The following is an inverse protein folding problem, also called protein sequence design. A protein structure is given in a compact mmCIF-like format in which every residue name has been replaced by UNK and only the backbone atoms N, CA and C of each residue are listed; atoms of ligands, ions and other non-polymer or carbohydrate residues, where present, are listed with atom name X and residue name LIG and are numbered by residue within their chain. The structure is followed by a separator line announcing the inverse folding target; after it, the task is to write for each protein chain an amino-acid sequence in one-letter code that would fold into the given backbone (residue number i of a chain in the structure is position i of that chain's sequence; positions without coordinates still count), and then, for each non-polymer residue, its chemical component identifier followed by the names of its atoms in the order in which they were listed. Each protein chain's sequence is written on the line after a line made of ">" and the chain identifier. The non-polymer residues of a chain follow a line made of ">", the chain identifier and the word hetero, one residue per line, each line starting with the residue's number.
data_IF_030512406796
#
_entry.id   IF_030512406796
#
_cell.length_a   1.000
_cell.length_b   1.000
_cell.length_c   1.000
_cell.angle_alpha   90.00
_cell.angle_beta   90.00
_cell.angle_gamma   90.00
#
_symmetry.space_group_name_H-M   'P 1'
#
loop_
_entity.id
_entity.type
_entity.pdbx_description
1 polymer ?
#
# COMPACT_ATOMS: atom_id res chain seq x y z
N UNK A 1 12.24 -13.34 23.44
CA UNK A 1 11.46 -14.52 23.13
C UNK A 1 10.75 -14.99 22.04
N UNK A 2 9.49 -14.25 22.14
CA UNK A 2 8.46 -14.64 21.39
C UNK A 2 8.30 -13.69 20.07
N UNK A 3 9.18 -12.19 20.06
CA UNK A 3 9.15 -11.42 19.10
C UNK A 3 10.41 -12.02 18.04
N UNK A 4 11.61 -12.86 18.24
CA UNK A 4 12.64 -13.56 17.38
C UNK A 4 11.81 -14.77 16.91
N UNK A 5 10.71 -15.76 16.83
CA UNK A 5 10.28 -16.70 16.12
C UNK A 5 9.17 -15.86 15.42
N UNK A 6 8.86 -14.83 15.24
CA UNK A 6 8.56 -13.96 14.10
C UNK A 6 9.68 -13.70 12.64
N UNK A 7 10.79 -13.87 13.06
CA UNK A 7 11.73 -13.01 11.90
C UNK A 7 12.57 -14.44 11.76
N UNK A 8 12.62 -15.50 12.33
CA UNK A 8 13.00 -17.08 11.86
C UNK A 8 12.14 -17.73 11.34
N UNK A 9 13.03 -19.07 10.40
CA UNK A 9 11.93 -20.11 9.81
C UNK A 9 11.64 -21.45 10.66
N UNK A 10 10.63 -20.89 11.44
CA UNK A 10 9.84 -21.61 13.07
C UNK A 10 8.61 -22.21 12.18
N UNK A 11 8.70 -23.43 11.71
CA UNK A 11 7.34 -24.48 11.22
C UNK A 11 6.99 -25.30 12.62
N UNK A 12 5.91 -25.05 12.66
CA UNK A 12 5.08 -26.10 14.45
C UNK A 12 4.72 -27.17 13.71
N UNK A 13 4.17 -27.84 14.29
CA UNK A 13 3.80 -29.49 14.24
C UNK A 13 3.16 -29.51 13.35
N UNK A 14 3.17 -30.38 12.20
CA UNK A 14 1.39 -31.19 11.09
C UNK A 14 1.36 -29.89 10.52
N UNK A 15 2.28 -28.80 10.52
CA UNK A 15 1.47 -27.38 9.55
C UNK A 15 2.10 -28.12 8.16
N UNK A 16 3.26 -28.64 7.82
CA UNK A 16 4.14 -29.02 6.90
C UNK A 16 4.04 -30.67 6.48
N UNK A 17 3.62 -31.22 5.72
CA UNK A 17 3.86 -32.94 5.93
C UNK A 17 5.43 -33.30 5.54
N UNK A 18 6.02 -32.83 4.81
CA UNK A 18 7.46 -32.74 5.11
C UNK A 18 8.27 -32.73 6.19
N UNK A 19 7.71 -32.09 7.06
CA UNK A 19 8.28 -31.83 8.39
C UNK A 19 7.13 -31.73 9.72
N UNK A 20 6.65 -32.89 9.68
CA UNK A 20 5.81 -33.54 10.40
C UNK A 20 5.75 -33.21 12.52
N UNK A 21 7.14 -32.83 12.51
CA UNK A 21 7.47 -32.82 13.75
C UNK A 21 7.51 -30.88 13.89
N UNK A 22 7.89 -30.07 13.08
CA UNK A 22 8.37 -28.92 13.17
C UNK A 22 8.94 -28.56 12.77
N UNK A 23 9.73 -27.82 12.93
CA UNK A 23 11.66 -27.12 12.79
C UNK A 23 11.30 -25.99 13.62
N UNK A 24 12.66 -25.98 14.94
CA UNK A 24 12.99 -24.71 15.56
C UNK A 24 14.27 -24.13 14.50
N UNK A 25 13.87 -23.18 14.18
CA UNK A 25 15.47 -22.82 13.15
C UNK A 25 15.42 -21.42 13.71
N UNK A 26 16.76 -20.94 14.33
CA UNK A 26 17.44 -20.00 14.77
C UNK A 26 18.09 -19.28 13.98
N UNK A 27 18.28 -19.30 12.73
CA UNK A 27 19.35 -19.40 12.24
C UNK A 27 19.09 -18.75 10.80
N UNK A 28 17.90 -19.53 9.80
CA UNK A 28 18.00 -18.80 9.05
C UNK A 28 16.49 -17.93 9.18
N UNK A 29 16.37 -16.20 8.51
CA UNK A 29 15.49 -15.70 8.37
C UNK A 29 14.43 -16.10 7.33
N UNK A 30 12.89 -15.95 8.55
CA UNK A 30 11.79 -15.89 7.33
C UNK A 30 11.71 -14.40 6.44
N UNK A 31 10.68 -14.85 5.26
CA UNK A 31 10.68 -13.15 4.39
C UNK A 31 10.54 -12.25 5.20
N UNK A 32 9.99 -12.13 6.38
CA UNK A 32 9.39 -11.13 7.86
C UNK A 32 10.95 -10.42 7.81
N UNK A 33 11.79 -12.02 8.79
CA UNK A 33 12.85 -11.05 9.24
C UNK A 33 14.07 -10.79 8.35
N UNK A 34 14.32 -11.23 7.15
CA UNK A 34 15.23 -10.78 5.87
C UNK A 34 14.60 -9.15 5.35
N UNK A 35 13.47 -9.14 5.70
CA UNK A 35 12.99 -7.29 5.52
C UNK A 35 13.61 -6.70 6.18
N UNK A 36 13.28 -7.08 7.76
CA UNK A 36 13.67 -6.42 8.64
C UNK A 36 15.15 -5.94 8.59
N UNK A 37 15.77 -6.97 8.49
CA UNK A 37 17.28 -7.41 8.21
C UNK A 37 18.03 -5.91 7.29
N UNK A 38 17.29 -6.63 5.80
CA UNK A 38 17.79 -5.66 4.92
C UNK A 38 17.20 -4.02 4.88
N UNK A 39 16.22 -4.07 5.64
CA UNK A 39 16.06 -2.43 5.81
C UNK A 39 16.66 -2.04 7.08
N UNK A 40 17.42 -2.43 8.24
CA UNK A 40 18.73 -1.68 8.75
C UNK A 40 19.82 -1.87 8.22
N UNK A 41 19.67 -2.78 7.46
CA UNK A 41 21.30 -2.64 6.64
C UNK A 41 21.22 -1.51 5.44
N UNK A 42 19.96 -1.37 4.78
CA UNK A 42 20.06 -0.15 4.15
C UNK A 42 19.96 1.29 4.74
N UNK A 43 19.07 1.25 5.63
CA UNK A 43 19.32 2.21 6.53
C UNK A 43 21.11 2.87 6.73
N UNK A 44 21.47 1.68 7.45
CA UNK A 44 23.19 2.17 7.75
C UNK A 44 24.30 2.32 6.53
N UNK A 45 24.07 1.51 5.52
CA UNK A 45 24.67 1.86 4.33
C UNK A 45 23.92 3.39 3.73
N UNK A 46 22.90 4.20 3.79
CA UNK A 46 22.92 4.77 3.34
C UNK A 46 23.58 6.15 4.31
N UNK A 47 23.37 6.10 5.37
CA UNK A 47 24.51 6.84 6.42
C UNK A 47 25.84 6.71 6.32
N UNK A 48 26.23 5.51 6.13
CA UNK A 48 27.78 4.96 6.14
C UNK A 48 28.86 5.28 4.99
N UNK A 49 27.79 5.36 3.65
CA UNK A 49 27.99 5.82 2.03
C UNK A 49 26.89 6.60 1.66
N UNK A 50 26.86 8.07 2.08
CA UNK A 50 25.81 9.37 1.47
C UNK A 50 25.71 9.14 0.12
N UNK A 51 26.63 8.91 -0.49
CA UNK A 51 26.47 8.79 -2.34
C UNK A 51 25.18 7.69 -2.78
N UNK A 52 25.36 6.27 -1.62
CA UNK A 52 24.06 5.71 -1.88
C UNK A 52 22.90 6.10 -1.14
N UNK A 53 22.71 6.46 -1.06
CA UNK A 53 21.54 7.48 0.11
C UNK A 53 20.32 7.47 -0.73
N UNK A 54 20.63 8.19 -2.07
CA UNK A 54 19.24 8.56 -3.29
C UNK A 54 18.92 6.92 -3.76
N UNK A 55 19.81 6.14 -3.61
CA UNK A 55 19.16 4.57 -4.42
C UNK A 55 18.19 4.01 -3.15
N UNK A 56 18.53 4.51 -1.88
CA UNK A 56 17.73 3.58 -0.66
C UNK A 56 16.34 3.95 -1.21
N UNK A 57 15.53 3.01 -1.29
CA UNK A 57 14.17 2.81 -1.25
C UNK A 57 13.56 2.10 -0.40
N UNK A 58 12.67 3.00 0.32
CA UNK A 58 11.72 2.53 1.47
C UNK A 58 10.20 1.85 1.04
N UNK A 59 10.09 2.49 -0.65
CA UNK A 59 8.94 2.16 -0.54
C UNK A 59 8.92 1.51 -2.28
N UNK A 60 8.25 0.29 -2.40
CA UNK A 60 7.64 -0.05 -3.54
C UNK A 60 7.82 0.98 -5.00
N UNK A 61 6.38 1.72 -4.63
CA UNK A 61 6.18 2.79 -5.43
C UNK A 61 6.53 4.15 -4.77
N UNK A 62 6.76 5.25 -5.23
CA UNK A 62 5.97 6.63 -4.97
C UNK A 62 5.50 7.36 -5.94
N UNK A 63 4.08 7.75 -5.44
CA UNK A 63 3.66 8.88 -5.92
C UNK A 63 3.74 10.25 -5.88
N UNK A 64 4.12 11.13 -6.95
CA UNK A 64 4.44 12.31 -6.65
C UNK A 64 4.06 13.19 -7.82
N UNK A 65 3.09 14.39 -8.43
CA UNK A 65 2.43 15.39 -8.87
C UNK A 65 3.79 16.08 -9.47
N UNK A 66 4.79 16.33 -8.92
CA UNK A 66 6.35 17.12 -9.50
C UNK A 66 7.16 16.39 -10.41
N UNK A 67 6.44 14.91 -10.19
CA UNK A 67 7.58 13.92 -11.51
C UNK A 67 8.67 13.55 -11.07
N UNK A 68 8.64 13.74 -9.75
CA UNK A 68 9.89 13.32 -8.90
C UNK A 68 9.46 11.38 -8.05
N UNK A 69 8.32 11.47 -8.53
CA UNK A 69 7.47 9.66 -8.01
C UNK A 69 7.94 8.82 -9.68
N UNK A 70 7.67 7.40 -9.29
CA UNK A 70 7.20 6.64 -10.43
C UNK A 70 5.90 6.68 -10.82
N UNK A 71 5.09 7.25 -10.37
CA UNK A 71 3.88 8.06 -10.88
C UNK A 71 3.43 9.13 -10.50
N UNK A 72 2.32 9.91 -11.50
CA UNK A 72 1.82 10.78 -11.40
C UNK A 72 0.70 10.60 -10.14
N UNK A 73 -0.30 9.94 -10.32
CA UNK A 73 -1.61 9.25 -9.76
C UNK A 73 -1.71 8.48 -8.98
N UNK A 74 -2.44 8.38 -8.19
CA UNK A 74 -2.31 7.20 -7.32
C UNK A 74 -3.23 6.00 -7.75
N UNK A 75 -3.95 6.13 -8.61
CA UNK A 75 -4.89 5.22 -9.37
C UNK A 75 -3.65 4.21 -10.49
N UNK A 76 -2.97 4.97 -10.81
CA UNK A 76 -1.69 4.19 -11.93
C UNK A 76 -0.75 3.22 -10.95
N UNK A 77 -0.34 3.88 -9.66
CA UNK A 77 0.26 2.70 -8.29
C UNK A 77 -0.33 2.27 -8.16
N UNK A 78 -1.36 1.80 -8.03
CA UNK A 78 -2.36 0.87 -7.51
C UNK A 78 -2.51 -0.32 -8.83
N UNK A 79 -2.53 0.01 -10.20
CA UNK A 79 -3.07 -0.55 -11.02
C UNK A 79 -1.78 -1.24 -11.38
N UNK A 80 -0.74 -0.67 -10.95
CA UNK A 80 1.05 -1.06 -11.44
C UNK A 80 1.23 -2.54 -10.20
N UNK A 81 0.48 -2.50 -8.87
CA UNK A 81 0.51 -3.31 -7.97
C UNK A 81 0.20 -4.72 -8.76
N UNK A 82 0.66 -5.80 -8.82
CA UNK A 82 0.60 -7.30 -9.63
C UNK A 82 -0.55 -8.22 -8.62
N UNK A 83 -1.37 -8.52 -9.46
CA UNK A 83 -2.83 -9.01 -9.09
C UNK A 83 -2.00 -10.62 -7.66
N UNK A 84 -3.23 -10.53 -7.35
CA UNK A 84 -3.15 -11.67 -6.20
C UNK A 84 -2.00 -12.14 -5.84
N UNK A 85 -1.12 -11.31 -5.03
CA UNK A 85 0.39 -10.75 -4.47
C UNK A 85 -0.03 -11.46 -2.94
N UNK A 86 0.22 -12.90 -2.84
CA UNK A 86 -0.42 -13.39 -1.48
C UNK A 86 0.89 -13.01 -0.39
N UNK A 87 1.99 -13.27 -0.51
CA UNK A 87 2.90 -12.86 0.47
C UNK A 87 3.76 -12.27 0.61
N UNK A 88 3.80 -10.95 -0.53
CA UNK A 88 4.49 -9.74 -0.12
C UNK A 88 3.76 -8.16 -0.09
N UNK A 89 3.25 -7.48 0.63
CA UNK A 89 2.88 -6.52 0.64
C UNK A 89 3.61 -5.55 -0.17
N UNK A 90 2.81 -4.83 -0.81
CA UNK A 90 3.36 -3.44 -1.78
C UNK A 90 3.08 -2.52 -1.07
N UNK A 91 3.97 -1.36 -0.70
CA UNK A 91 4.08 -0.21 -0.11
C UNK A 91 4.03 1.00 -1.39
N UNK A 92 3.24 1.76 -1.34
CA UNK A 92 2.89 3.04 -1.94
C UNK A 92 3.33 4.51 -1.07
N UNK A 93 4.12 4.82 -1.08
CA UNK A 93 4.50 6.22 -0.48
C UNK A 93 3.30 7.22 -1.56
N UNK A 94 2.73 8.22 -0.97
CA UNK A 94 1.87 9.33 -1.61
C UNK A 94 2.54 10.60 -0.97
N UNK A 95 3.08 11.22 -1.77
CA UNK A 95 3.74 12.72 -1.46
C UNK A 95 2.54 13.74 -1.30
N UNK A 96 2.90 14.63 -0.79
CA UNK A 96 2.38 16.10 0.11
C UNK A 96 1.35 16.17 -1.44
N UNK A 97 0.25 16.46 -1.91
CA UNK A 97 -0.73 17.07 -2.53
C UNK A 97 -1.75 16.72 -2.45
N UNK A 98 -2.88 17.38 -3.33
CA UNK A 98 -4.19 16.91 -3.40
C UNK A 98 -4.75 15.72 -4.64
N UNK A 99 -4.57 15.12 -4.67
CA UNK A 99 -4.68 14.01 -5.90
C UNK A 99 -6.51 13.99 -6.13
N UNK A 100 -6.52 14.66 -7.34
CA UNK A 100 -8.29 14.85 -7.31
C UNK A 100 -8.72 13.56 -8.37
N UNK A 101 -8.22 11.86 -8.25
CA UNK A 101 -8.98 11.33 -8.44
C UNK A 101 -10.14 10.36 -7.60
N UNK A 102 -10.98 9.34 -8.59
CA UNK A 102 -11.56 8.30 -7.60
C UNK A 102 -10.82 7.34 -7.37
N UNK A 103 -10.70 6.81 -6.52
CA UNK A 103 -9.67 5.97 -6.51
C UNK A 103 -10.25 4.64 -6.41
N UNK A 104 -10.10 3.37 -6.83
CA UNK A 104 -10.68 1.99 -7.01
C UNK A 104 -9.32 1.22 -6.70
N UNK A 105 -9.42 0.36 -5.08
CA UNK A 105 -8.44 -0.63 -5.52
C UNK A 105 -9.77 -1.98 -5.34
N UNK A 106 -9.28 -3.02 -6.76
CA UNK A 106 -9.97 -3.61 -7.11
C UNK A 106 -9.30 -5.21 -6.11
N UNK A 107 -10.32 -6.33 -6.16
CA UNK A 107 -10.59 -7.34 -5.32
C UNK A 107 -9.04 -8.03 -5.54
N UNK A 108 -8.50 -7.90 -6.80
CA UNK A 108 -7.22 -8.67 -6.82
C UNK A 108 -6.08 -8.12 -6.63
N UNK A 109 -6.15 -6.88 -6.21
CA UNK A 109 -4.97 -5.74 -5.78
C UNK A 109 -4.82 -6.09 -3.77
N UNK A 110 -4.62 -7.31 -3.21
CA UNK A 110 -4.29 -7.70 -2.13
C UNK A 110 -3.12 -7.04 -1.72
N UNK A 111 -2.74 -7.13 -0.11
CA UNK A 111 -1.50 -6.78 0.32
C UNK A 111 -0.69 -5.41 -0.49
N UNK A 112 -1.83 -4.48 -0.15
CA UNK A 112 -1.20 -3.00 -0.29
C UNK A 112 -1.62 -2.10 1.12
N UNK A 113 -0.43 -1.06 1.06
CA UNK A 113 -0.39 -0.36 1.86
C UNK A 113 -0.22 1.14 0.94
N UNK A 114 -0.64 1.54 1.78
CA UNK A 114 -0.75 3.11 1.00
C UNK A 114 -0.28 4.32 2.26
N UNK A 115 0.65 4.60 2.24
CA UNK A 115 1.39 5.89 3.23
C UNK A 115 1.49 7.07 2.36
N UNK A 116 0.69 8.02 3.12
CA UNK A 116 0.67 9.92 2.66
C UNK A 116 1.80 10.28 3.78
N UNK A 117 2.83 11.58 3.09
CA UNK A 117 3.13 12.27 3.49
C UNK A 117 2.07 13.11 4.16
N UNK A 118 2.51 14.07 5.26
CA UNK A 118 1.65 15.02 5.96
C UNK A 118 1.28 15.99 5.03
N UNK A 119 -0.21 15.98 4.15
CA UNK A 119 -0.92 16.56 3.50
C UNK A 119 -1.22 16.19 2.15
N UNK A 120 -0.79 14.55 2.40
CA UNK A 120 -1.58 14.14 0.99
C UNK A 120 -2.83 13.98 1.18
N UNK A 121 -3.62 14.49 -0.02
CA UNK A 121 -5.08 14.46 -0.18
C UNK A 121 -5.57 13.48 -1.37
N UNK A 122 -6.63 12.63 -1.12
CA UNK A 122 -7.43 12.33 -2.08
C UNK A 122 -9.03 12.53 -1.83
N UNK A 123 -9.57 13.32 -3.17
CA UNK A 123 -10.18 14.45 -3.31
C UNK A 123 -10.83 14.10 -4.69
N UNK A 124 -12.26 13.67 -4.08
CA UNK A 124 -13.26 13.39 -5.57
C UNK A 124 -14.72 14.22 -5.49
N UNK A 125 -15.02 14.76 -6.55
CA UNK A 125 -16.52 15.80 -6.05
C UNK A 125 -17.71 14.79 -6.79
N UNK A 126 -17.63 13.35 -6.67
CA UNK A 126 -18.99 12.92 -6.63
C UNK A 126 -19.87 12.86 -5.86
N UNK A 127 -21.24 13.36 -6.11
CA UNK A 127 -22.70 13.33 -5.36
C UNK A 127 -23.41 12.55 -5.83
N UNK A 128 -24.54 12.16 -5.22
CA UNK A 128 -25.77 10.72 -5.82
C UNK A 128 -26.59 11.27 -6.32
N UNK A 129 -26.84 12.51 -6.98
CA UNK A 129 -27.77 13.17 -8.17
C UNK A 129 -26.59 13.65 -9.51
N UNK A 130 -25.14 13.37 -9.00
CA UNK A 130 -24.53 13.59 -10.41
C UNK A 130 -24.85 12.56 -11.11
N UNK A 131 -24.87 13.38 -12.08
CA UNK A 131 -25.38 12.34 -13.99
C UNK A 131 -24.29 11.86 -14.05
N UNK A 132 -24.43 10.22 -14.13
CA UNK A 132 -23.57 9.27 -14.95
C UNK A 132 -23.44 8.90 -16.63
N UNK A 133 -22.70 8.51 -17.11
CA UNK A 133 -22.00 8.49 -18.79
C UNK A 133 -23.58 7.96 -19.69
N UNK A 134 -24.61 7.64 -18.58
CA UNK A 134 -26.07 7.21 -19.50
C UNK A 134 -26.98 8.19 -19.19
N UNK A 135 -26.91 9.23 -18.28
CA UNK A 135 -27.61 10.47 -18.23
C UNK A 135 -28.39 10.45 -17.06
N UNK A 136 -28.47 8.54 -16.20
CA UNK A 136 -29.03 8.49 -14.88
C UNK A 136 -28.12 9.21 -13.75
N UNK A 137 -28.73 9.07 -12.23
CA UNK A 137 -28.21 9.34 -11.20
C UNK A 137 -27.31 8.43 -11.31
N UNK A 138 -26.37 8.88 -10.88
CA UNK A 138 -25.27 8.30 -9.71
C UNK A 138 -25.66 7.03 -8.51
N UNK A 139 -26.35 7.97 -7.90
CA UNK A 139 -27.13 7.01 -6.43
C UNK A 139 -26.27 6.87 -5.45
N UNK A 140 -26.42 6.34 -4.42
CA UNK A 140 -25.29 6.31 -3.22
C UNK A 140 -24.47 5.68 -3.36
N UNK A 141 -24.44 4.81 -3.95
CA UNK A 141 -23.07 3.52 -4.45
C UNK A 141 -22.09 3.83 -5.39
N UNK A 142 -22.72 4.96 -6.21
CA UNK A 142 -21.75 5.38 -7.58
C UNK A 142 -21.51 6.78 -7.03
N UNK A 143 -21.60 7.24 -6.18
CA UNK A 143 -20.81 8.72 -5.90
C UNK A 143 -19.94 8.37 -4.62
N UNK A 144 -19.27 7.28 -4.47
CA UNK A 144 -17.94 7.11 -3.18
C UNK A 144 -16.68 7.73 -3.82
N UNK A 145 -16.07 8.45 -3.50
CA UNK A 145 -14.39 8.91 -4.20
C UNK A 145 -13.63 8.01 -3.70
N UNK A 146 -13.74 6.60 -3.22
CA UNK A 146 -13.03 5.99 -2.76
C UNK A 146 -13.96 4.44 -2.77
N UNK A 147 -13.11 3.84 -3.90
CA UNK A 147 -13.52 2.40 -3.65
C UNK A 147 -12.74 1.46 -3.25
N UNK A 148 -12.67 0.22 -2.59
CA UNK A 148 -11.62 -0.87 -1.66
C UNK A 148 -12.43 -2.01 -1.64
N UNK A 149 -11.98 -2.94 -2.75
CA UNK A 149 -12.69 -3.91 -2.56
C UNK A 149 -11.06 -5.02 -2.06
N UNK A 150 -10.27 -4.53 -2.04
CA UNK A 150 -8.96 -5.44 -2.05
C UNK A 150 -8.85 -6.17 -0.40
N UNK A 151 -8.34 -7.39 -0.24
CA UNK A 151 -8.27 -7.97 1.22
C UNK A 151 -6.99 -7.08 1.93
N UNK A 152 -6.94 -7.21 2.85
CA UNK A 152 -5.71 -6.93 3.53
C UNK A 152 -4.37 -5.09 3.02
N UNK A 153 -5.83 -4.21 2.46
CA UNK A 153 -5.64 -2.51 2.39
C UNK A 153 -5.74 -2.50 3.56
N UNK A 154 -4.41 -1.39 3.54
CA UNK A 154 -3.44 -0.48 4.86
C UNK A 154 -3.60 0.96 4.11
N UNK A 155 -3.86 1.85 4.69
CA UNK A 155 -3.95 3.50 4.75
C UNK A 155 -3.32 4.10 6.05
N UNK A 156 -2.51 5.19 5.92
CA UNK A 156 -1.71 5.93 6.92
C UNK A 156 -1.68 7.05 6.48
N UNK A 157 -1.75 8.18 7.29
CA UNK A 157 -1.24 9.41 7.04
C UNK A 157 -2.01 10.21 5.67
N UNK A 158 -2.93 9.62 5.30
CA UNK A 158 -4.04 9.91 4.17
C UNK A 158 -4.98 10.65 4.34
N UNK A 159 -5.65 11.91 3.88
CA UNK A 159 -7.13 12.50 4.09
C UNK A 159 -7.90 11.92 2.62
N UNK A 160 -8.60 11.00 3.11
CA UNK A 160 -9.97 10.63 2.13
C UNK A 160 -10.84 12.16 1.99
N UNK A 161 -11.49 12.70 1.15
CA UNK A 161 -12.49 13.53 0.78
C UNK A 161 -13.08 13.77 0.01
N UNK A 162 -14.54 14.05 0.42
CA UNK A 162 -15.52 14.16 -0.58
C UNK A 162 -15.64 15.91 -1.14
N UNK A 163 -15.14 16.48 -2.41
CA UNK A 163 -15.06 17.84 -2.59
C UNK A 163 -16.53 18.29 -2.85
N UNK A 164 -17.56 17.43 -3.16
CA UNK A 164 -19.17 17.98 -4.16
C UNK A 164 -19.17 18.91 -2.99
N UNK A 165 -19.12 19.49 -2.19
CA UNK A 165 -19.90 20.40 -1.03
C UNK A 165 -21.10 20.14 -0.72
N UNK A 166 -21.67 21.11 -0.31
CA UNK A 166 -23.71 20.56 0.47
C UNK A 166 -24.46 20.56 -0.65
N UNK A 167 -24.27 21.04 -2.02
CA UNK A 167 -25.31 20.79 -3.29
C UNK A 167 -25.00 19.24 -3.61
N UNK A 168 -24.83 18.20 -2.81
CA UNK A 168 -25.00 16.74 -3.28
C UNK A 168 -25.51 15.39 -2.42
N UNK A 169 -26.46 16.13 -1.35
CA UNK A 169 -26.44 14.64 -0.32
C UNK A 169 -28.19 14.76 -0.81
#
# INVERSE_FOLDING_TARGET
>A
PVESKKLFMWVPANQVAAIPKGREDNTHLNVHGGRIVAGLAMDAIAKEVPELAKYVRHYDFVVAQDGSGDFFTVQEAIDAVPDFRKNIRTTILVRKGVYKEKIVVPESKINISLIGQEGAILSYDDYAQKKNCFGGEKGTSGSSSCYIYAPDFYAENITFENSSGPVGQ
#
